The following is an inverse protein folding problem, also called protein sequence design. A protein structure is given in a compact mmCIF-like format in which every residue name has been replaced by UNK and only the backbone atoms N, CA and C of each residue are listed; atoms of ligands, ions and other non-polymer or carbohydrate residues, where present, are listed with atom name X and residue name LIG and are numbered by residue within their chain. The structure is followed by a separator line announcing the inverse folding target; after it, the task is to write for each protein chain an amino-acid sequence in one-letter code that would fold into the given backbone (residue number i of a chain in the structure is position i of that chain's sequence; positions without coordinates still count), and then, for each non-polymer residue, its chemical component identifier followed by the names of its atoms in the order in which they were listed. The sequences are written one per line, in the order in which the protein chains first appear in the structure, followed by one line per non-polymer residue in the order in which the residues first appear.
data_IF_627744959721
#
_entry.id   IF_627744959721
#
_cell.length_a   1.000
_cell.length_b   1.000
_cell.length_c   1.000
_cell.angle_alpha   90.00
_cell.angle_beta   90.00
_cell.angle_gamma   90.00
#
_symmetry.space_group_name_H-M   'P 1'
#
loop_
_entity.id
_entity.type
_entity.pdbx_description
1 polymer ?
#
# COMPACT_ATOMS: atom_id res chain seq x y z
N UNK A 1 -27.87 51.51 19.74
CA UNK A 1 -28.42 50.81 20.86
C UNK A 1 -27.68 49.74 20.84
N UNK A 2 -26.54 49.29 21.94
CA UNK A 2 -26.20 47.43 21.34
C UNK A 2 -27.05 46.57 21.42
N UNK A 3 -27.24 45.69 20.42
CA UNK A 3 -27.82 44.74 20.57
C UNK A 3 -27.60 43.51 21.50
N UNK A 4 -28.58 43.35 22.70
CA UNK A 4 -28.74 42.50 23.92
C UNK A 4 -28.57 40.54 23.20
N UNK A 5 -28.96 40.63 22.36
CA UNK A 5 -29.16 39.54 21.43
C UNK A 5 -27.96 38.73 21.06
N UNK A 6 -27.37 39.59 20.37
CA UNK A 6 -25.85 38.87 19.87
C UNK A 6 -24.41 38.94 20.79
N UNK A 7 -24.71 39.81 22.10
CA UNK A 7 -23.60 39.38 23.23
C UNK A 7 -23.92 38.09 23.84
N UNK A 8 -25.16 37.47 23.91
CA UNK A 8 -25.61 35.98 24.33
C UNK A 8 -25.33 35.35 23.40
N UNK A 9 -24.87 35.52 22.09
CA UNK A 9 -24.25 34.69 20.94
C UNK A 9 -22.89 34.06 20.74
N UNK A 10 -22.28 35.64 21.15
CA UNK A 10 -21.14 35.14 21.45
C UNK A 10 -20.45 34.82 22.50
N UNK A 11 -20.64 35.14 23.76
CA UNK A 11 -20.92 33.57 24.94
C UNK A 11 -20.84 32.69 24.71
N UNK A 12 -21.78 32.34 23.78
CA UNK A 12 -22.30 30.93 23.81
C UNK A 12 -21.54 30.00 22.92
N UNK A 13 -20.60 31.46 22.07
CA UNK A 13 -19.46 30.47 20.71
C UNK A 13 -17.96 30.40 21.50
N UNK A 14 -18.12 31.08 22.45
CA UNK A 14 -16.55 31.43 22.82
C UNK A 14 -16.06 30.61 23.49
N UNK A 15 -16.50 29.29 23.46
CA UNK A 15 -15.88 27.92 23.97
C UNK A 15 -15.51 26.87 22.65
N UNK A 16 -16.01 27.11 21.49
CA UNK A 16 -15.81 26.81 20.12
C UNK A 16 -14.43 26.75 19.59
N UNK A 17 -13.97 27.99 19.49
CA UNK A 17 -12.01 28.12 19.10
C UNK A 17 -11.02 27.46 20.14
N UNK A 18 -12.04 26.66 21.47
CA UNK A 18 -11.11 26.66 22.60
C UNK A 18 -10.53 24.64 22.39
N UNK A 19 -12.29 24.08 21.85
CA UNK A 19 -12.56 22.88 21.76
C UNK A 19 -11.37 22.81 20.12
N UNK A 20 -11.79 23.62 19.32
CA UNK A 20 -11.36 23.44 18.04
C UNK A 20 -9.51 23.29 18.03
N UNK A 21 -9.41 24.17 19.26
CA UNK A 21 -7.71 24.71 19.21
C UNK A 21 -6.90 23.28 19.85
N UNK A 22 -7.81 22.81 20.93
CA UNK A 22 -7.28 21.45 21.68
C UNK A 22 -7.08 20.20 20.93
N UNK A 23 -8.37 20.22 20.36
CA UNK A 23 -8.24 18.43 19.08
C UNK A 23 -6.95 19.09 18.05
N UNK A 24 -6.75 19.73 17.43
CA UNK A 24 -6.12 20.30 16.89
C UNK A 24 -4.75 20.25 17.53
N UNK A 25 -4.47 20.53 18.84
CA UNK A 25 -3.27 20.16 19.32
C UNK A 25 -2.81 18.66 19.50
N UNK A 26 -4.50 18.07 20.22
CA UNK A 26 -3.77 16.88 20.40
C UNK A 26 -3.86 15.44 19.51
N UNK A 27 -4.35 16.07 17.87
CA UNK A 27 -3.94 15.43 16.37
C UNK A 27 -2.79 15.82 16.39
N UNK A 28 -2.31 16.94 16.36
CA UNK A 28 -0.72 17.02 16.23
C UNK A 28 0.46 16.36 17.01
N UNK A 29 -0.14 16.33 18.16
CA UNK A 29 0.77 15.51 18.54
C UNK A 29 0.76 14.03 18.70
N UNK A 30 -0.52 13.54 18.79
CA UNK A 30 -0.82 12.28 18.54
C UNK A 30 -0.20 11.71 16.98
N UNK A 31 0.33 12.69 15.92
CA UNK A 31 0.90 12.85 14.43
C UNK A 31 2.22 12.99 14.71
N UNK A 32 2.88 13.87 16.07
CA UNK A 32 3.98 13.98 15.69
C UNK A 32 4.96 12.89 16.88
N UNK A 33 3.96 11.66 17.45
CA UNK A 33 4.22 10.95 18.66
C UNK A 33 4.09 9.61 17.59
N UNK A 34 2.99 9.12 16.94
CA UNK A 34 2.84 8.25 16.60
C UNK A 34 3.19 7.82 14.97
N UNK A 35 3.16 9.00 14.73
CA UNK A 35 3.63 9.07 12.93
C UNK A 35 5.00 8.88 12.49
N UNK A 36 5.80 8.95 13.06
CA UNK A 36 7.21 8.01 13.08
C UNK A 36 7.17 6.82 12.83
N UNK A 37 6.27 5.69 14.28
CA UNK A 37 6.24 5.01 14.36
C UNK A 37 5.23 4.29 13.32
N UNK A 38 4.47 4.93 12.85
CA UNK A 38 3.81 4.20 11.52
C UNK A 38 4.03 4.15 10.51
N UNK A 39 5.25 5.07 10.57
CA UNK A 39 5.42 5.32 8.83
C UNK A 39 6.72 4.02 9.11
N UNK A 40 7.39 4.02 10.25
CA UNK A 40 7.79 2.67 10.41
C UNK A 40 7.55 1.13 9.96
N UNK A 41 6.09 1.42 10.43
CA UNK A 41 5.68 -0.39 10.82
C UNK A 41 5.41 -0.84 8.99
N UNK A 42 4.80 0.53 8.06
CA UNK A 42 4.57 0.48 6.67
C UNK A 42 5.31 0.08 5.70
N UNK A 43 6.35 1.05 6.02
CA UNK A 43 8.12 0.41 5.66
C UNK A 43 8.70 -0.72 5.96
N UNK A 44 8.46 -1.17 7.03
CA UNK A 44 8.87 -3.39 7.16
C UNK A 44 7.97 -3.25 6.83
N UNK A 45 6.25 -3.32 6.76
CA UNK A 45 5.45 -4.07 6.22
C UNK A 45 5.53 -4.85 4.69
N UNK A 46 5.77 -3.06 4.03
CA UNK A 46 6.26 -3.25 2.51
C UNK A 46 7.22 -4.24 2.04
N UNK A 47 8.33 -3.91 3.16
CA UNK A 47 10.11 -4.32 2.58
C UNK A 47 9.51 -6.04 2.85
N UNK A 48 9.01 -6.08 3.68
CA UNK A 48 8.56 -7.70 4.14
C UNK A 48 7.80 -8.15 2.98
N UNK A 49 7.29 -8.03 2.90
CA UNK A 49 6.23 -8.61 1.18
C UNK A 49 7.27 -9.29 0.48
N UNK A 50 7.68 -7.78 -0.34
CA UNK A 50 8.94 -7.62 -1.34
C UNK A 50 10.32 -8.94 -1.38
N UNK A 51 10.36 -8.78 0.16
CA UNK A 51 12.06 -9.47 0.70
C UNK A 51 10.77 -11.10 0.63
N UNK A 52 10.19 -11.67 1.24
CA UNK A 52 9.77 -12.57 1.17
C UNK A 52 9.24 -13.14 -0.45
N UNK A 53 8.70 -12.38 -1.30
CA UNK A 53 8.45 -12.61 -2.45
C UNK A 53 10.54 -12.42 -3.27
N UNK A 54 11.32 -12.23 -3.20
CA UNK A 54 12.49 -12.11 -3.85
C UNK A 54 13.12 -13.50 -3.31
N UNK A 55 12.80 -13.83 -2.15
CA UNK A 55 13.60 -15.05 -1.56
C UNK A 55 13.33 -16.21 -2.08
N UNK A 56 11.32 -16.50 -2.29
CA UNK A 56 11.00 -17.31 -3.15
C UNK A 56 11.61 -17.82 -4.56
N UNK A 57 11.66 -16.24 -4.92
CA UNK A 57 12.25 -16.87 -6.86
C UNK A 57 13.59 -17.07 -6.89
N UNK A 58 14.68 -16.61 -5.70
CA UNK A 58 15.71 -16.47 -5.35
C UNK A 58 15.91 -18.56 -4.82
N UNK A 59 14.99 -18.99 -4.32
CA UNK A 59 14.93 -20.47 -4.54
C UNK A 59 14.47 -21.33 -4.98
N UNK A 60 13.64 -20.82 -6.03
CA UNK A 60 13.58 -21.40 -7.21
C UNK A 60 13.66 -20.72 -8.29
N UNK A 61 14.64 -20.78 -8.76
CA UNK A 61 14.99 -20.44 -9.96
C UNK A 61 14.30 -20.48 -11.50
N UNK A 62 14.28 -21.86 -11.63
CA UNK A 62 14.10 -22.13 -12.84
C UNK A 62 12.06 -21.47 -12.94
N UNK A 63 11.39 -21.35 -11.37
CA UNK A 63 10.11 -20.71 -11.64
C UNK A 63 10.39 -19.13 -11.81
N UNK A 64 11.32 -18.70 -10.94
CA UNK A 64 11.73 -17.29 -11.39
C UNK A 64 11.76 -17.07 -13.31
N UNK A 65 12.59 -17.82 -13.95
CA UNK A 65 12.93 -17.65 -15.23
C UNK A 65 11.69 -17.99 -15.87
N UNK A 66 10.93 -19.24 -15.51
CA UNK A 66 9.82 -19.50 -16.15
C UNK A 66 8.85 -18.20 -16.19
N UNK A 67 8.10 -17.85 -14.95
CA UNK A 67 7.52 -15.89 -14.79
C UNK A 67 7.78 -15.39 -15.22
N UNK A 68 9.39 -15.31 -15.33
CA UNK A 68 9.70 -13.74 -16.69
C UNK A 68 10.00 -14.39 -18.28
N UNK A 69 9.76 -15.74 -18.51
CA UNK A 69 9.47 -15.77 -19.79
C UNK A 69 7.90 -15.81 -20.20
N UNK A 70 7.47 -16.51 -19.30
CA UNK A 70 5.77 -16.71 -19.46
C UNK A 70 4.51 -15.78 -19.07
N UNK A 71 5.02 -15.04 -18.13
CA UNK A 71 4.34 -14.89 -17.13
C UNK A 71 4.60 -13.34 -17.16
N UNK A 72 5.62 -12.60 -16.87
CA UNK A 72 6.53 -11.26 -17.16
C UNK A 72 7.41 -10.79 -18.17
N UNK A 73 6.75 -10.96 -19.46
CA UNK A 73 7.69 -10.96 -20.43
C UNK A 73 7.62 -9.69 -20.48
N UNK A 74 9.19 -9.25 -20.83
CA UNK A 74 9.65 -7.62 -21.10
C UNK A 74 10.22 -7.50 -22.47
N UNK A 75 9.22 -6.82 -23.16
CA UNK A 75 9.68 -7.10 -24.47
C UNK A 75 10.87 -6.43 -24.93
N UNK A 76 11.97 -5.51 -24.26
CA UNK A 76 13.49 -4.91 -24.41
C UNK A 76 14.25 -5.68 -23.87
N UNK A 77 13.84 -7.01 -23.01
CA UNK A 77 14.95 -7.31 -22.05
C UNK A 77 14.68 -9.20 -21.94
N UNK A 78 16.34 -9.52 -22.06
CA UNK A 78 15.73 -11.10 -22.42
C UNK A 78 15.31 -11.61 -20.90
N UNK A 79 14.48 -12.89 -20.73
CA UNK A 79 14.13 -12.74 -19.54
C UNK A 79 14.65 -13.78 -18.66
N UNK A 80 15.97 -14.06 -18.53
CA UNK A 80 17.45 -14.54 -17.74
C UNK A 80 17.90 -12.52 -16.67
N UNK A 81 17.84 -12.41 -17.65
CA UNK A 81 18.24 -10.40 -17.05
C UNK A 81 17.33 -10.16 -16.35
N UNK A 82 15.71 -10.12 -16.60
CA UNK A 82 14.44 -9.79 -16.63
C UNK A 82 14.68 -10.52 -15.09
N UNK A 83 14.76 -11.50 -14.68
CA UNK A 83 14.38 -12.51 -13.41
C UNK A 83 15.59 -11.82 -12.80
N UNK A 84 16.71 -11.70 -13.26
CA UNK A 84 18.05 -11.07 -12.42
C UNK A 84 17.93 -9.72 -11.85
N UNK A 85 17.31 -8.94 -12.58
CA UNK A 85 16.93 -7.24 -12.16
C UNK A 85 15.52 -7.46 -11.51
N UNK A 86 14.46 -8.55 -11.53
CA UNK A 86 13.15 -8.79 -10.74
C UNK A 86 13.90 -8.98 -8.50
N UNK A 87 14.41 -9.97 -9.08
CA UNK A 87 15.07 -10.68 -7.62
C UNK A 87 16.11 -9.63 -7.52
N UNK A 88 16.81 -8.69 -8.02
CA UNK A 88 17.85 -7.85 -7.06
C UNK A 88 17.07 -6.51 -6.48
N UNK A 89 16.52 -6.62 -7.38
CA UNK A 89 15.23 -5.20 -6.86
C UNK A 89 14.86 -5.61 -5.73
N UNK A 90 13.69 -6.58 -5.82
CA UNK A 90 12.96 -7.09 -4.29
C UNK A 90 13.97 -7.73 -3.01
N UNK A 91 14.88 -8.10 -3.47
CA UNK A 91 16.20 -8.33 -2.13
C UNK A 91 16.68 -7.13 -1.96
N UNK A 92 17.27 -6.62 -2.75
CA UNK A 92 18.24 -4.98 -2.85
C UNK A 92 17.50 -4.09 -2.00
N UNK A 93 16.37 -3.23 -2.94
CA UNK A 93 15.57 -2.93 -2.82
C UNK A 93 14.44 -2.95 -1.35
N UNK A 94 14.71 -4.09 -1.22
CA UNK A 94 13.22 -4.58 0.00
C UNK A 94 14.16 -3.82 1.87
N UNK A 95 15.43 -4.28 1.25
CA UNK A 95 16.65 -4.46 2.41
C UNK A 95 17.21 -2.78 2.82
N UNK A 96 17.48 -2.21 1.27
CA UNK A 96 17.41 -0.73 1.24
C UNK A 96 16.37 0.29 2.26
N UNK A 97 15.36 -0.18 1.65
CA UNK A 97 14.08 0.31 2.00
C UNK A 97 13.53 -0.15 3.91
N UNK A 98 14.03 -1.06 4.06
CA UNK A 98 13.80 -1.36 5.17
C UNK A 98 14.24 -0.69 6.13
N UNK A 99 15.93 -0.74 6.10
CA UNK A 99 16.65 0.07 6.17
C UNK A 99 16.95 1.26 6.77
N UNK A 100 15.70 2.34 5.74
CA UNK A 100 15.53 3.31 5.27
C UNK A 100 17.19 4.23 5.02
N UNK A 101 17.49 3.77 3.74
CA UNK A 101 18.34 4.00 3.01
C UNK A 101 17.74 4.16 2.03
N UNK A 102 18.71 5.59 1.04
CA UNK A 102 18.10 5.70 0.19
C UNK A 102 17.09 5.62 -0.22
N UNK A 103 15.87 5.85 0.73
CA UNK A 103 14.63 5.55 0.77
C UNK A 103 13.64 5.60 -0.27
N UNK A 104 14.30 6.89 -1.03
CA UNK A 104 13.12 7.09 -1.77
C UNK A 104 13.35 6.60 -3.66
N UNK A 105 14.50 6.01 -3.62
CA UNK A 105 15.21 5.09 -4.59
C UNK A 105 15.11 4.07 -4.75
N UNK A 106 14.89 3.22 -3.48
CA UNK A 106 14.42 2.41 -3.13
C UNK A 106 13.10 2.32 -3.25
N UNK A 107 12.02 3.09 -2.29
CA UNK A 107 10.63 2.93 -2.54
C UNK A 107 10.52 3.15 -4.27
N UNK A 108 11.09 3.56 -4.93
CA UNK A 108 10.69 4.17 -6.45
C UNK A 108 10.94 2.95 -7.42
N UNK A 109 12.07 1.95 -6.93
CA UNK A 109 12.64 0.61 -7.66
C UNK A 109 11.50 -0.63 -7.62
N UNK A 110 10.76 -0.30 -5.91
CA UNK A 110 9.94 -1.49 -5.78
C UNK A 110 8.69 -1.26 -6.23
N UNK A 111 8.15 0.00 -6.44
CA UNK A 111 7.48 0.49 -6.94
C UNK A 111 7.01 0.62 -8.54
N UNK A 112 7.63 0.57 -9.10
CA UNK A 112 8.48 0.52 -10.65
C UNK A 112 8.17 -1.03 -10.93
N UNK A 113 8.63 -2.47 -10.21
CA UNK A 113 8.85 -3.27 -10.15
C UNK A 113 7.35 -3.65 -10.05
N UNK A 114 6.47 -3.10 -8.61
CA UNK A 114 4.85 -3.42 -8.77
C UNK A 114 3.93 -3.26 -9.73
N UNK A 115 4.57 -2.10 -10.13
CA UNK A 115 3.58 -1.73 -11.57
C UNK A 115 3.82 -2.80 -12.62
N UNK A 116 5.33 -2.72 -12.90
CA UNK A 116 5.16 -4.46 -14.42
C UNK A 116 4.97 -5.32 -13.80
N UNK A 117 4.63 -5.72 -12.47
CA UNK A 117 3.80 -6.81 -11.85
C UNK A 117 2.50 -6.97 -12.52
N UNK A 118 2.01 -5.54 -12.01
CA UNK A 118 0.23 -5.49 -11.94
C UNK A 118 -0.19 -5.16 -13.58
N UNK A 119 0.82 -4.49 -14.55
CA UNK A 119 0.68 -4.55 -15.99
C UNK A 119 0.68 -5.79 -16.78
N UNK A 120 1.45 -6.56 -16.31
CA UNK A 120 1.25 -8.12 -16.76
C UNK A 120 0.41 -8.97 -16.64
N UNK A 121 0.10 -8.72 -14.88
CA UNK A 121 -1.06 -9.88 -14.02
C UNK A 121 -1.62 -8.82 -13.17
N UNK A 122 -2.73 -8.72 -14.19
CA UNK A 122 -4.01 -7.93 -13.65
C UNK A 122 -4.80 -8.29 -12.80
N UNK A 123 -4.36 -9.29 -11.48
CA UNK A 123 -5.19 -10.36 -10.78
C UNK A 123 -4.96 -9.73 -9.43
N UNK A 124 -4.52 -8.37 -8.68
CA UNK A 124 -4.40 -8.19 -7.41
C UNK A 124 -4.63 -6.51 -7.55
N UNK A 125 -5.54 -5.81 -6.73
CA UNK A 125 -5.78 -4.89 -6.40
C UNK A 125 -4.66 -4.19 -5.21
N UNK A 126 -4.17 -5.53 -4.61
CA UNK A 126 -2.78 -5.37 -3.44
C UNK A 126 -1.54 -4.90 -4.10
N UNK A 127 -1.01 -5.21 -5.24
CA UNK A 127 -0.12 -4.28 -6.12
C UNK A 127 -0.39 -2.90 -6.51
N UNK A 128 -1.22 -2.57 -6.59
CA UNK A 128 -1.59 -1.11 -6.96
C UNK A 128 -1.33 -0.46 -6.08
N UNK A 129 -2.03 -1.04 -4.61
CA UNK A 129 -2.12 -0.81 -3.24
C UNK A 129 -1.09 -0.54 -2.51
N UNK A 130 0.32 -1.28 -2.85
CA UNK A 130 1.81 -1.28 -2.70
C UNK A 130 2.18 -0.38 -3.02
N UNK A 131 2.14 -0.02 -4.72
CA UNK A 131 2.41 0.91 -5.51
C UNK A 131 2.34 1.97 -4.68
N UNK A 132 1.11 2.57 -4.59
CA UNK A 132 0.60 3.83 -4.04
C UNK A 132 0.93 3.97 -2.64
N UNK A 133 1.04 2.77 -1.99
CA UNK A 133 2.00 3.32 -0.16
C UNK A 133 3.13 3.29 -0.70
N UNK A 134 4.27 2.69 -1.48
CA UNK A 134 5.75 3.18 -1.86
C UNK A 134 5.72 4.65 -2.38
N UNK A 135 4.45 4.72 -3.04
CA UNK A 135 4.50 6.34 -3.85
C UNK A 135 4.50 7.03 -3.12
N UNK A 136 3.64 7.15 -2.37
CA UNK A 136 3.70 8.06 -1.01
C UNK A 136 4.63 8.59 0.06
N UNK A 137 5.29 6.97 0.48
CA UNK A 137 6.77 7.35 1.04
C UNK A 137 7.60 7.77 -0.37
N UNK A 138 7.71 7.33 -1.01
CA UNK A 138 8.77 8.72 -2.63
C UNK A 138 8.58 9.94 -2.03
N UNK A 139 7.05 10.53 -1.88
CA UNK A 139 6.87 12.04 -1.44
C UNK A 139 7.13 12.42 -0.54
N UNK A 140 6.75 11.82 0.23
CA UNK A 140 7.09 12.11 1.73
C UNK A 140 8.16 12.35 2.26
N UNK A 141 9.15 11.20 1.45
CA UNK A 141 10.86 11.22 1.95
C UNK A 141 10.57 9.71 2.98
N UNK A 142 12.07 9.87 3.63
CA UNK A 142 12.26 8.75 4.25
C UNK A 142 11.89 9.03 6.02
N UNK A 143 10.66 9.74 5.89
CA UNK A 143 10.48 10.02 7.96
C UNK A 143 11.56 10.16 8.83
N UNK A 144 10.82 10.32 10.26
CA UNK A 144 11.70 11.03 10.72
C UNK A 144 12.63 10.11 11.29
N UNK A 145 12.53 8.61 11.24
CA UNK A 145 13.49 7.20 11.78
C UNK A 145 13.61 6.42 10.69
N UNK A 146 14.37 7.21 10.01
CA UNK A 146 15.27 6.45 8.82
C UNK A 146 16.99 6.56 9.15
N UNK A 147 17.85 5.50 8.58
CA UNK A 147 19.13 5.75 8.78
C UNK A 147 19.32 7.17 8.01
N UNK A 148 18.42 7.19 6.49
CA UNK A 148 19.09 8.47 5.83
C UNK A 148 19.45 9.54 6.61
N UNK A 149 18.26 9.34 7.81
CA UNK A 149 18.41 10.97 8.37
C UNK A 149 19.28 10.96 9.87
N UNK A 150 19.51 9.81 10.00
CA UNK A 150 20.51 9.64 10.94
C UNK A 150 22.27 9.62 10.15
N UNK A 151 22.42 9.22 9.48
CA UNK A 151 23.56 9.63 8.32
C UNK A 151 23.30 11.19 8.29
N UNK A 152 22.46 11.69 7.76
CA UNK A 152 22.87 13.22 7.28
C UNK A 152 23.02 13.94 8.48
N UNK A 153 22.43 13.50 9.99
CA UNK A 153 23.35 14.06 10.98
C UNK A 153 24.47 13.39 11.67
N UNK A 154 24.90 12.32 10.94
CA UNK A 154 26.33 11.84 11.22
C UNK A 154 27.37 11.99 10.38
N UNK A 155 27.07 12.14 8.81
CA UNK A 155 28.15 12.33 7.84
C UNK A 155 28.67 13.79 7.64
N UNK A 156 27.32 15.02 8.28
CA UNK A 156 27.42 16.07 7.99
C UNK A 156 28.82 16.46 9.43
N UNK A 157 29.38 15.56 9.58
CA UNK A 157 30.47 15.20 10.85
C UNK A 157 31.48 14.48 10.54
N UNK A 158 31.40 13.95 9.35
CA UNK A 158 32.80 13.27 8.63
C UNK A 158 32.78 13.37 8.25
N UNK A 159 34.32 13.50 7.26
CA UNK A 159 34.95 14.02 6.10
C UNK A 159 34.66 12.88 5.24
N UNK A 160 33.72 12.51 4.52
CA UNK A 160 33.55 11.25 3.27
C UNK A 160 33.37 12.34 2.23
N UNK A 161 33.87 12.21 1.09
CA UNK A 161 33.80 13.32 0.47
C UNK A 161 32.76 13.02 -0.46
N UNK A 162 32.92 11.17 -0.74
CA UNK A 162 31.69 11.25 -1.82
C UNK A 162 30.45 10.87 -1.48
N UNK A 163 29.72 10.52 0.20
CA UNK A 163 28.63 9.99 0.60
C UNK A 163 27.93 11.69 0.69
N UNK A 164 28.84 13.15 0.91
CA UNK A 164 27.88 13.83 0.83
C UNK A 164 27.67 14.67 -0.63
N UNK A 165 28.64 14.06 -1.85
CA UNK A 165 27.91 14.32 -3.65
C UNK A 165 26.90 13.46 -3.97
N UNK A 166 26.81 11.63 -2.97
CA UNK A 166 25.69 10.91 -3.73
C UNK A 166 24.92 11.36 -3.13
N UNK A 167 24.36 11.85 -1.51
CA UNK A 167 23.34 12.09 -0.71
C UNK A 167 22.49 13.76 -1.69
N UNK A 168 23.57 14.50 -1.54
CA UNK A 168 23.63 16.05 -2.78
C UNK A 168 22.38 15.16 -4.16
N UNK A 169 22.87 14.06 -5.17
CA UNK A 169 22.61 14.09 -6.10
C UNK A 169 21.04 12.93 -6.34
N UNK A 170 20.93 12.76 -5.13
CA UNK A 170 19.57 11.93 -4.61
C UNK A 170 18.56 12.96 -4.10
N UNK A 171 19.19 13.69 -3.32
CA UNK A 171 18.40 14.79 -2.66
C UNK A 171 18.28 16.26 -4.10
N UNK A 172 19.31 15.98 -4.90
CA UNK A 172 18.61 16.73 -6.02
C UNK A 172 17.61 16.26 -7.23
N UNK A 173 17.80 15.00 -7.60
CA UNK A 173 17.06 13.82 -8.35
C UNK A 173 15.79 14.15 -7.59
N UNK A 174 15.77 13.93 -6.80
CA UNK A 174 14.38 13.84 -5.65
C UNK A 174 14.10 15.34 -6.04
N UNK A 175 14.11 16.55 -5.90
CA UNK A 175 13.51 17.93 -6.27
C UNK A 175 12.96 17.83 -7.41
N UNK A 176 13.71 17.60 -8.40
CA UNK A 176 13.06 17.48 -10.04
C UNK A 176 12.11 16.71 -10.32
N UNK A 177 12.28 15.13 -9.52
CA UNK A 177 11.27 14.16 -9.62
C UNK A 177 9.98 14.79 -9.18
N UNK A 178 9.66 15.12 -7.86
CA UNK A 178 8.55 15.41 -7.01
C UNK A 178 7.68 16.23 -7.94
N UNK A 179 7.96 17.31 -8.72
CA UNK A 179 6.55 17.91 -9.02
C UNK A 179 5.99 17.30 -10.72
N UNK A 180 6.64 16.41 -11.38
CA UNK A 180 6.75 15.70 -12.18
C UNK A 180 5.40 14.31 -11.78
N UNK A 181 6.37 13.82 -10.38
CA UNK A 181 5.77 12.76 -9.92
C UNK A 181 4.53 12.69 -9.38
N UNK A 182 4.15 13.94 -8.67
CA UNK A 182 2.40 14.25 -8.19
C UNK A 182 1.44 14.55 -9.27
N UNK A 183 1.91 14.47 -10.77
CA UNK A 183 1.12 15.10 -11.46
C UNK A 183 0.70 13.64 -11.90
N UNK A 184 2.24 12.72 -12.17
CA UNK A 184 1.33 11.05 -12.36
C UNK A 184 0.39 10.80 -11.34
N UNK A 185 0.97 10.73 -10.27
CA UNK A 185 0.16 10.71 -8.66
C UNK A 185 -1.32 10.87 -8.88
N UNK A 186 -1.62 11.87 -9.77
CA UNK A 186 -3.03 12.67 -9.38
C UNK A 186 -3.66 11.89 -10.61
N UNK A 187 -3.28 11.86 -12.00
CA UNK A 187 -3.19 11.51 -12.88
C UNK A 187 -3.78 9.59 -12.60
N UNK A 188 -2.95 9.21 -11.98
CA UNK A 188 -3.26 7.54 -11.45
C UNK A 188 -4.34 7.58 -11.06
N UNK A 189 -4.74 8.46 -9.41
CA UNK A 189 -5.62 8.57 -9.00
C UNK A 189 -6.97 8.83 -9.71
N UNK A 190 -6.59 9.54 -10.20
CA UNK A 190 -8.01 10.37 -11.69
C UNK A 190 -8.53 8.72 -12.42
N UNK A 191 -7.34 8.15 -12.82
CA UNK A 191 -7.63 6.88 -14.04
C UNK A 191 -8.48 5.95 -12.49
N UNK A 192 -7.83 5.63 -11.57
CA UNK A 192 -8.69 4.49 -10.92
C UNK A 192 -9.56 4.87 -10.26
N UNK A 193 -10.22 6.09 -10.09
CA UNK A 193 -11.61 6.50 -9.79
C UNK A 193 -12.29 6.54 -11.03
N UNK A 194 -11.97 7.17 -12.28
CA UNK A 194 -12.67 7.03 -13.64
C UNK A 194 -12.90 5.77 -13.89
N UNK A 195 -11.97 4.64 -13.63
CA UNK A 195 -12.31 3.62 -13.73
C UNK A 195 -12.93 2.76 -13.34
N UNK A 196 -13.05 3.27 -11.57
CA UNK A 196 -14.19 2.54 -10.73
C UNK A 196 -15.46 3.25 -11.12
N UNK A 197 -15.66 4.54 -11.35
CA UNK A 197 -17.09 5.38 -11.72
C UNK A 197 -17.85 4.85 -12.78
N UNK A 198 -17.23 4.87 -14.12
CA UNK A 198 -17.66 4.42 -14.86
C UNK A 198 -18.66 2.88 -15.26
N UNK A 199 -17.73 2.38 -13.73
CA UNK A 199 -19.00 0.88 -13.65
C UNK A 199 -18.09 0.14 -14.97
N UNK A 200 -16.69 -0.01 -15.31
CA UNK A 200 -15.87 -1.03 -15.71
C UNK A 200 -16.06 -1.94 -14.27
N UNK A 201 -16.97 -2.80 -14.54
CA UNK A 201 -16.97 -3.94 -13.84
C UNK A 201 -15.64 -4.74 -14.27
N UNK A 202 -14.72 -4.47 -13.91
CA UNK A 202 -13.53 -5.44 -13.60
C UNK A 202 -14.07 -6.72 -13.72
N UNK A 203 -13.76 -7.84 -14.59
CA UNK A 203 -14.92 -8.91 -14.84
C UNK A 203 -14.60 -10.08 -13.43
N UNK A 204 -13.81 -9.49 -12.44
CA UNK A 204 -13.04 -10.31 -11.31
C UNK A 204 -13.37 -9.58 -9.80
N UNK A 205 -14.98 -8.51 -9.91
CA UNK A 205 -15.82 -8.39 -8.34
C UNK A 205 -15.97 -9.69 -7.90
N UNK A 206 -15.84 -10.68 -7.46
CA UNK A 206 -16.96 -11.89 -6.62
C UNK A 206 -17.73 -11.23 -6.37
N UNK A 207 -19.64 -11.58 -6.74
CA UNK A 207 -20.30 -10.80 -6.45
C UNK A 207 -20.41 -11.17 -4.69
N UNK A 208 -20.76 -10.11 -3.90
CA UNK A 208 -21.26 -10.01 -2.75
C UNK A 208 -22.12 -11.23 -2.18
N UNK A 209 -20.97 -11.82 -1.46
CA UNK A 209 -21.55 -13.19 -1.48
C UNK A 209 -23.36 -13.60 -1.41
N UNK A 210 -23.43 -14.12 -2.83
CA UNK A 210 -24.58 -15.24 -2.98
C UNK A 210 -24.74 -16.20 -1.77
N UNK A 211 -25.97 -16.89 -1.49
CA UNK A 211 -26.16 -17.19 -0.64
C UNK A 211 -25.83 -18.88 -1.03
N UNK A 212 -24.68 -19.24 -0.85
CA UNK A 212 -24.28 -20.65 -2.18
C UNK A 212 -25.56 -21.42 -2.40
N UNK A 213 -25.77 -21.98 -3.34
CA UNK A 213 -27.08 -23.23 -3.32
C UNK A 213 -26.45 -24.26 -2.52
N UNK A 214 -25.38 -24.65 -2.22
CA UNK A 214 -24.98 -26.04 -1.15
C UNK A 214 -25.90 -25.68 0.07
N UNK A 215 -25.93 -24.74 0.57
CA UNK A 215 -26.72 -24.31 1.89
C UNK A 215 -28.46 -24.56 1.85
N UNK A 216 -29.10 -24.32 0.61
CA UNK A 216 -29.94 -25.01 0.77
C UNK A 216 -30.70 -26.23 0.63
N UNK A 217 -29.92 -27.16 0.05
CA UNK A 217 -29.76 -28.16 -0.12
C UNK A 217 -29.80 -29.17 0.82
N UNK A 218 -29.28 -28.81 1.85
CA UNK A 218 -28.74 -29.04 3.33
C UNK A 218 -30.01 -28.68 4.08
N UNK A 219 -30.83 -28.02 3.94
CA UNK A 219 -31.77 -27.31 4.94
C UNK A 219 -33.15 -28.28 4.27
N UNK A 220 -33.23 -28.47 2.87
CA UNK A 220 -34.58 -28.78 2.62
C UNK A 220 -34.16 -30.90 2.71
N UNK A 221 -32.92 -31.63 2.84
CA UNK A 221 -32.77 -33.24 3.22
C UNK A 221 -33.24 -33.19 4.50
N UNK A 222 -32.59 -31.99 5.81
CA UNK A 222 -33.12 -32.34 7.12
C UNK A 222 -34.45 -32.17 7.34
N UNK A 223 -35.27 -31.29 6.70
CA UNK A 223 -36.91 -31.29 6.55
C UNK A 223 -37.49 -32.22 6.35
N UNK A 224 -37.15 -32.82 5.22
CA UNK A 224 -37.46 -34.37 4.60
C UNK A 224 -37.35 -34.84 5.78
N UNK A 225 -36.51 -35.35 6.38
CA UNK A 225 -35.86 -36.45 7.30
C UNK A 225 -36.52 -36.37 8.45
N UNK A 226 -36.93 -35.18 8.93
CA UNK A 226 -37.53 -34.87 10.21
C UNK A 226 -39.20 -34.75 9.69
N UNK A 227 -39.67 -34.69 8.59
CA UNK A 227 -40.97 -35.01 8.26
C UNK A 227 -41.76 -36.56 8.02
N UNK A 228 -41.02 -38.01 7.93
CA UNK A 228 -40.82 -39.05 7.90
C UNK A 228 -40.63 -40.04 9.15
N UNK A 229 -39.98 -39.11 10.17
CA UNK A 229 -40.21 -39.77 11.20
C UNK A 229 -41.57 -39.32 12.32
N UNK A 230 -41.99 -38.48 11.39
CA UNK A 230 -43.46 -38.37 12.40
C UNK A 230 -45.05 -38.53 12.17
N UNK A 231 -44.56 -40.07 11.06
CA UNK A 231 -45.81 -40.36 10.80
C UNK A 231 -46.04 -41.26 11.93
N UNK A 232 -47.23 -41.54 12.44
CA UNK A 232 -47.98 -42.52 13.63
C UNK A 232 -47.92 -43.82 12.85
N UNK A 233 -47.43 -45.13 12.97
CA UNK A 233 -47.88 -46.28 12.60
C UNK A 233 -48.94 -46.27 12.49
N UNK A 234 -50.01 -46.63 11.07
CA UNK A 234 -51.22 -46.95 10.47
C UNK A 234 -51.71 -48.48 11.12
N UNK A 235 -52.50 -48.85 12.17
CA UNK A 235 -52.90 -49.62 12.84
C UNK A 235 -53.45 -50.45 11.09
N UNK A 236 -53.26 -52.00 11.42
CA UNK A 236 -53.95 -52.93 10.24
C UNK A 236 -54.61 -53.24 11.13
N UNK A 237 -56.32 -53.44 10.28
CA UNK A 237 -57.15 -54.66 10.83
C UNK A 237 -56.60 -55.99 10.43
#
# INVERSE_FOLDING_TARGET
MKNPHAAKLSYRLAWLPGLVNLSVVALRFLERSAGPLVELLIRLALAQAFFVSGVLKAGNWDNALYLAANEYPVSWLDPASAAWLGVLIELAGSVLFAAGLATRLAALALAVLALVIQYSYQSLDTHLFWAALLFWIVVRGAGALSLDRLLAHGLARTAVPFAAAALRLCAGATRWLAPLYSLLLRLWLAVAAVAAAVGFTMPWLPPLASPSPRRAAARLTSRRCCRSLRRPPSRRP
#
